data_IF_598744771848
#
_entry.id   IF_598744771848
#
_cell.length_a   1.000
_cell.length_b   1.000
_cell.length_c   1.000
_cell.angle_alpha   90.00
_cell.angle_beta   90.00
_cell.angle_gamma   90.00
#
_symmetry.space_group_name_H-M   'P 1'
#
loop_
_entity.id
_entity.type
_entity.pdbx_description
1 polymer ?
#
# COMPACT_ATOMS: atom_id res chain seq x y z
N UNK A 1 47.41 -45.04 49.72
CA UNK A 1 48.50 -44.60 48.31
C UNK A 1 47.60 -43.90 47.88
N UNK A 2 47.73 -42.69 48.38
CA UNK A 2 48.31 -41.47 47.13
C UNK A 2 47.07 -40.86 46.43
N UNK A 3 47.16 -39.68 46.87
CA UNK A 3 46.74 -38.35 46.14
C UNK A 3 46.79 -38.00 45.03
N UNK A 4 46.15 -37.35 44.48
CA UNK A 4 45.99 -35.73 44.21
C UNK A 4 45.04 -34.98 43.97
N UNK A 5 44.84 -34.08 45.08
CA UNK A 5 44.87 -32.70 44.99
C UNK A 5 44.84 -31.67 43.68
N UNK A 6 44.73 -31.70 42.92
CA UNK A 6 44.16 -30.06 41.68
C UNK A 6 43.60 -29.09 42.04
N UNK A 7 43.76 -27.88 42.31
CA UNK A 7 42.84 -26.33 41.99
C UNK A 7 42.47 -26.03 40.65
N UNK A 8 41.57 -25.91 40.86
CA UNK A 8 41.03 -24.95 39.50
C UNK A 8 40.39 -23.32 40.10
N UNK A 9 41.36 -22.58 40.71
CA UNK A 9 40.98 -20.70 40.67
C UNK A 9 40.79 -20.39 38.98
N UNK A 10 39.75 -19.67 38.64
CA UNK A 10 40.66 -18.44 37.61
C UNK A 10 39.72 -18.70 36.26
N UNK A 11 38.97 -17.41 36.46
CA UNK A 11 38.69 -16.84 35.26
C UNK A 11 37.11 -17.02 34.80
N UNK A 12 36.64 -16.13 35.34
CA UNK A 12 35.60 -15.53 34.62
C UNK A 12 36.10 -14.07 33.96
N UNK A 13 35.91 -14.47 32.58
CA UNK A 13 37.02 -13.61 31.95
C UNK A 13 35.37 -13.17 30.66
N UNK A 14 34.84 -12.08 30.64
CA UNK A 14 34.20 -10.94 29.64
C UNK A 14 33.99 -11.91 27.95
N UNK A 15 32.75 -12.30 27.52
CA UNK A 15 32.50 -12.43 26.94
C UNK A 15 31.61 -11.95 26.36
N UNK A 16 32.12 -10.22 25.91
CA UNK A 16 31.22 -9.22 25.71
C UNK A 16 31.44 -9.43 23.70
N UNK A 17 31.57 -10.75 23.58
CA UNK A 17 31.97 -11.07 22.63
C UNK A 17 30.67 -10.44 21.34
N UNK A 18 31.06 -9.00 20.82
CA UNK A 18 30.24 -8.48 19.81
C UNK A 18 29.70 -9.42 19.09
N UNK A 19 29.14 -9.65 18.00
CA UNK A 19 28.41 -10.40 17.35
C UNK A 19 28.62 -9.67 15.95
N UNK A 20 30.00 -9.73 15.02
CA UNK A 20 29.76 -9.25 13.94
C UNK A 20 29.41 -9.33 12.56
N UNK A 21 28.65 -10.59 13.05
CA UNK A 21 27.17 -11.10 12.26
C UNK A 21 25.81 -10.04 12.15
N UNK A 22 25.63 -9.61 12.64
CA UNK A 22 24.63 -8.27 12.89
C UNK A 22 24.58 -7.11 12.21
N UNK A 23 25.86 -6.39 12.29
CA UNK A 23 25.99 -5.90 11.48
C UNK A 23 25.89 -5.94 9.78
N UNK A 24 27.10 -7.06 9.71
CA UNK A 24 26.98 -7.46 8.26
C UNK A 24 25.95 -7.85 7.30
N UNK A 25 25.08 -8.17 8.37
CA UNK A 25 23.74 -8.41 8.29
C UNK A 25 22.53 -7.38 7.63
N UNK A 26 22.47 -6.01 8.50
CA UNK A 26 21.95 -5.13 8.96
C UNK A 26 22.36 -4.47 7.51
N UNK A 27 23.77 -4.49 7.16
CA UNK A 27 23.98 -3.72 5.72
C UNK A 27 23.60 -4.03 4.78
N UNK A 28 23.92 -5.05 4.32
CA UNK A 28 22.84 -6.30 2.96
C UNK A 28 21.48 -5.90 2.53
N UNK A 29 20.90 -4.87 3.36
CA UNK A 29 19.49 -4.97 3.87
C UNK A 29 19.25 -3.42 2.90
N UNK A 30 19.98 -2.73 2.34
CA UNK A 30 19.97 -1.34 2.16
C UNK A 30 19.06 -1.07 0.96
N UNK A 31 18.38 -1.22 0.69
CA UNK A 31 17.58 -0.89 -0.11
C UNK A 31 15.73 -1.09 -0.05
N UNK A 32 15.56 -0.67 1.55
CA UNK A 32 14.14 -1.40 1.45
C UNK A 32 13.13 0.36 1.42
N UNK A 33 12.76 -0.70 -0.19
CA UNK A 33 11.71 0.55 -0.24
C UNK A 33 10.19 0.22 -0.44
N UNK A 34 9.91 0.24 0.58
CA UNK A 34 8.53 0.35 1.27
C UNK A 34 7.58 1.06 0.24
N UNK A 35 6.96 -0.18 -0.55
CA UNK A 35 5.50 0.26 -1.01
C UNK A 35 3.90 -0.21 -0.61
N UNK A 36 3.46 0.58 -0.01
CA UNK A 36 1.68 0.63 0.58
C UNK A 36 0.98 0.66 -0.84
N UNK A 37 0.40 -0.78 -0.61
CA UNK A 37 -0.76 -0.80 -1.65
C UNK A 37 -1.91 -0.64 -1.44
N UNK A 38 -2.83 0.18 -1.22
CA UNK A 38 -4.10 -0.03 -0.40
C UNK A 38 -5.08 0.12 -1.19
N UNK A 39 -6.53 -0.51 -0.72
CA UNK A 39 -7.94 -0.12 -1.50
C UNK A 39 -8.00 1.19 -0.55
N UNK A 40 -8.95 1.97 -1.53
CA UNK A 40 -9.44 3.21 -0.21
C UNK A 40 -10.35 2.87 0.77
N UNK A 41 -10.34 3.31 2.13
CA UNK A 41 -11.03 3.71 3.21
C UNK A 41 -10.36 1.77 4.16
N UNK A 42 -9.44 1.41 3.68
CA UNK A 42 -8.39 0.39 4.56
C UNK A 42 -7.61 0.48 5.63
N UNK A 43 -7.96 2.00 6.10
CA UNK A 43 -7.53 2.52 7.28
C UNK A 43 -5.56 2.77 7.10
N UNK A 44 -5.13 2.38 5.65
CA UNK A 44 -4.13 2.76 5.30
C UNK A 44 -3.14 4.35 5.46
N UNK A 45 -4.25 5.51 5.96
CA UNK A 45 -3.75 6.18 6.59
C UNK A 45 -3.13 6.32 8.14
N UNK A 46 -4.17 5.23 8.57
CA UNK A 46 -3.90 5.24 9.55
C UNK A 46 -2.32 4.29 10.02
N UNK A 47 -2.12 3.40 9.32
CA UNK A 47 -0.73 2.49 8.97
C UNK A 47 0.18 3.64 8.59
N UNK A 48 0.00 4.17 7.80
CA UNK A 48 0.75 5.28 6.94
C UNK A 48 1.40 6.06 8.26
N UNK A 49 0.40 6.72 8.96
CA UNK A 49 0.37 7.84 10.62
C UNK A 49 1.24 7.46 11.43
N UNK A 50 0.71 6.44 11.92
CA UNK A 50 2.27 4.90 12.56
C UNK A 50 3.36 5.19 11.97
N UNK A 51 4.07 4.59 10.74
CA UNK A 51 5.16 4.15 10.01
C UNK A 51 5.84 5.22 9.99
N UNK A 52 5.45 6.50 9.39
CA UNK A 52 5.55 7.97 9.32
C UNK A 52 6.82 8.69 10.22
N UNK A 53 5.99 8.05 11.67
CA UNK A 53 6.79 8.64 12.81
C UNK A 53 8.05 7.87 13.44
N UNK A 54 8.90 6.87 12.32
CA UNK A 54 10.12 6.19 12.45
C UNK A 54 11.30 7.22 11.89
N UNK A 55 12.09 7.18 12.05
CA UNK A 55 12.89 8.08 11.91
C UNK A 55 13.94 8.18 10.59
N UNK A 56 14.21 6.51 10.51
CA UNK A 56 14.83 6.38 9.26
C UNK A 56 13.79 6.24 7.89
N UNK A 57 12.60 6.73 8.48
CA UNK A 57 11.74 6.78 7.02
C UNK A 57 11.19 7.95 6.17
N UNK A 58 11.61 8.51 5.51
CA UNK A 58 11.26 9.19 4.50
C UNK A 58 9.53 8.63 3.69
N UNK A 59 8.62 9.80 3.78
CA UNK A 59 7.51 9.06 2.83
C UNK A 59 7.01 10.23 2.03
N UNK A 60 5.84 9.20 1.07
CA UNK A 60 5.17 10.12 0.74
C UNK A 60 4.18 9.39 -0.19
N UNK A 61 2.86 9.84 -0.03
CA UNK A 61 1.20 9.36 -0.57
C UNK A 61 1.33 10.13 -1.95
N UNK A 62 0.78 8.99 -2.81
CA UNK A 62 0.19 9.27 -3.62
C UNK A 62 0.62 10.15 -4.97
N UNK A 63 1.61 9.51 -5.32
CA UNK A 63 2.43 9.85 -6.22
C UNK A 63 2.14 9.84 -7.64
N UNK A 64 0.69 8.62 -7.93
CA UNK A 64 0.50 8.33 -9.04
C UNK A 64 -1.59 9.29 -9.01
N UNK A 65 -1.83 9.25 -7.69
CA UNK A 65 -3.22 10.01 -7.88
C UNK A 65 -3.71 10.99 -8.84
N UNK A 66 -2.96 11.85 -8.69
CA UNK A 66 -3.13 12.72 -9.51
C UNK A 66 -3.02 12.69 -11.48
N UNK A 67 -2.25 12.04 -11.51
CA UNK A 67 -1.98 11.93 -13.02
C UNK A 67 -3.62 10.85 -13.18
N UNK A 68 -3.87 9.77 -12.54
CA UNK A 68 -4.77 9.04 -12.82
C UNK A 68 -6.31 9.68 -12.60
N UNK A 69 -6.45 10.79 -11.52
CA UNK A 69 -7.70 11.39 -11.66
C UNK A 69 -7.69 12.58 -12.68
N UNK A 70 -6.67 12.82 -12.86
CA UNK A 70 -6.83 14.63 -13.20
C UNK A 70 -5.77 15.30 -14.33
N UNK A 71 -4.80 14.14 -14.17
CA UNK A 71 -3.74 14.39 -15.64
C UNK A 71 -4.55 14.29 -16.89
N UNK A 72 -3.54 14.89 -18.24
CA UNK A 72 -4.27 14.93 -19.26
C UNK A 72 -4.43 13.74 -19.72
N UNK A 73 -3.27 12.06 -19.18
CA UNK A 73 -3.51 10.82 -19.63
C UNK A 73 -4.66 10.15 -18.63
N UNK A 74 -5.64 10.85 -17.86
CA UNK A 74 -6.60 10.25 -16.95
C UNK A 74 -6.78 8.93 -17.37
N UNK A 75 -6.69 7.83 -16.18
CA UNK A 75 -7.24 6.54 -16.68
C UNK A 75 -8.84 6.62 -15.91
N UNK A 76 -9.14 7.60 -14.55
CA UNK A 76 -10.14 7.44 -14.51
C UNK A 76 -11.28 7.49 -15.29
N UNK A 77 -12.52 6.57 -15.00
CA UNK A 77 -13.95 6.51 -15.95
C UNK A 77 -14.89 7.31 -15.25
N UNK A 78 -14.30 8.33 -14.02
CA UNK A 78 -15.59 9.25 -13.07
C UNK A 78 -15.95 10.39 -14.19
N UNK A 79 -17.35 10.57 -14.25
CA UNK A 79 -18.37 11.27 -15.35
C UNK A 79 -19.05 11.91 -14.31
N UNK A 80 -18.79 13.10 -13.42
CA UNK A 80 -19.41 13.58 -12.78
C UNK A 80 -19.24 15.31 -12.76
N UNK A 81 -20.26 15.91 -13.14
CA UNK A 81 -20.30 17.64 -13.33
C UNK A 81 -19.38 18.23 -12.36
N UNK A 82 -19.67 18.13 -10.96
CA UNK A 82 -18.84 18.49 -9.83
C UNK A 82 -17.11 17.89 -10.28
N UNK A 83 -16.72 17.41 -11.16
CA UNK A 83 -15.32 16.83 -11.41
C UNK A 83 -14.84 17.75 -13.17
N UNK A 84 -15.60 17.78 -13.42
CA UNK A 84 -15.68 18.55 -14.80
C UNK A 84 -15.27 20.13 -14.50
N UNK A 85 -16.63 20.65 -13.49
CA UNK A 85 -16.73 21.87 -12.81
C UNK A 85 -15.67 22.41 -11.82
N UNK A 86 -14.76 21.09 -11.24
CA UNK A 86 -13.56 21.03 -10.68
C UNK A 86 -12.14 21.39 -11.56
N UNK A 87 -11.85 20.42 -12.76
CA UNK A 87 -11.36 20.97 -14.05
C UNK A 87 -11.03 22.06 -14.41
N UNK A 88 -13.10 22.19 -14.53
CA UNK A 88 -12.98 23.49 -15.39
C UNK A 88 -12.24 24.82 -14.92
N UNK A 89 -12.20 24.82 -13.15
CA UNK A 89 -11.66 26.12 -12.35
C UNK A 89 -10.49 25.45 -11.84
N UNK A 90 -9.54 24.60 -12.37
CA UNK A 90 -8.66 24.62 -11.72
C UNK A 90 -6.95 25.23 -12.54
N UNK A 91 -7.22 26.03 -13.19
CA UNK A 91 -6.40 26.86 -13.90
C UNK A 91 -5.34 26.17 -15.16
N UNK A 92 -5.46 24.83 -14.85
CA UNK A 92 -4.76 23.59 -15.74
C UNK A 92 -3.48 23.76 -14.83
N UNK A 93 -4.03 23.35 -13.36
CA UNK A 93 -2.63 23.02 -12.48
C UNK A 93 -2.30 21.22 -12.76
N UNK A 94 -3.43 20.45 -13.52
CA UNK A 94 -2.70 18.98 -13.80
C UNK A 94 -2.59 18.75 -14.70
N UNK A 95 -1.94 20.04 -15.55
CA UNK A 95 -2.09 20.14 -17.22
C UNK A 95 -0.45 18.93 -17.28
N UNK A 96 0.32 19.58 -16.76
CA UNK A 96 1.61 18.66 -16.22
C UNK A 96 1.84 17.18 -15.24
N UNK A 97 0.87 16.57 -14.90
CA UNK A 97 0.51 15.75 -14.05
C UNK A 97 0.50 14.35 -15.16
N UNK A 98 1.09 14.26 -15.86
CA UNK A 98 1.48 12.64 -16.63
C UNK A 98 2.02 11.84 -15.88
N UNK A 99 1.58 10.40 -15.83
CA UNK A 99 2.14 9.63 -15.57
C UNK A 99 3.48 8.77 -15.17
N UNK A 100 4.45 9.61 -17.00
CA UNK A 100 5.70 9.58 -16.68
C UNK A 100 6.25 10.61 -16.01
N UNK A 101 5.90 11.54 -15.87
CA UNK A 101 6.26 12.94 -14.84
C UNK A 101 6.24 12.17 -13.23
N UNK A 102 5.18 11.31 -12.94
CA UNK A 102 4.80 10.68 -11.76
C UNK A 102 5.78 9.68 -11.56
N UNK A 103 6.32 8.99 -12.35
CA UNK A 103 7.28 7.86 -12.08
C UNK A 103 8.62 8.65 -12.07
N UNK A 104 9.02 9.54 -13.23
CA UNK A 104 10.64 10.31 -13.16
C UNK A 104 10.82 11.11 -11.80
N UNK A 105 9.56 11.40 -11.17
CA UNK A 105 9.73 12.26 -9.83
C UNK A 105 10.01 11.09 -8.41
N UNK A 106 8.88 9.75 -8.69
CA UNK A 106 9.37 9.12 -7.74
C UNK A 106 10.76 8.30 -7.87
N UNK A 107 11.34 7.99 -8.82
CA UNK A 107 12.74 7.59 -8.77
C UNK A 107 13.68 8.56 -8.36
N UNK A 108 13.29 9.70 -8.96
CA UNK A 108 14.20 10.85 -8.38
C UNK A 108 14.43 10.55 -6.69
N UNK A 109 13.29 10.39 -6.02
CA UNK A 109 12.75 10.59 -4.58
C UNK A 109 13.24 9.63 -3.74
N UNK A 110 13.22 8.46 -4.45
CA UNK A 110 13.79 6.99 -3.91
C UNK A 110 15.29 7.55 -3.81
N UNK A 111 15.84 7.61 -5.23
CA UNK A 111 17.46 8.32 -4.90
C UNK A 111 18.07 8.98 -3.68
N UNK A 112 17.29 10.13 -3.73
CA UNK A 112 17.79 11.08 -3.10
C UNK A 112 17.95 10.86 -1.58
N UNK A 113 16.33 9.86 -1.02
CA UNK A 113 16.33 9.35 0.09
C UNK A 113 17.30 8.01 0.68
N UNK A 114 17.77 7.15 -0.40
CA UNK A 114 18.52 5.79 -0.42
C UNK A 114 19.88 7.01 0.01
N UNK A 115 20.52 8.17 -0.82
CA UNK A 115 21.69 8.96 -0.89
C UNK A 115 21.76 9.50 0.61
N UNK A 116 20.65 9.71 1.29
CA UNK A 116 21.18 10.34 2.88
C UNK A 116 21.07 8.95 3.33
N UNK A 117 21.01 7.83 3.19
CA UNK A 117 20.71 6.32 4.21
C UNK A 117 19.90 6.50 4.74
N UNK A 118 18.44 6.89 4.25
CA UNK A 118 17.14 6.65 4.57
C UNK A 118 16.30 5.89 3.88
N UNK A 119 15.32 5.10 4.31
CA UNK A 119 14.38 4.00 3.99
C UNK A 119 13.09 5.42 2.89
N UNK A 120 12.76 4.26 2.13
CA UNK A 120 11.28 5.17 1.08
C UNK A 120 10.45 4.49 1.77
N UNK A 121 9.34 5.35 1.89
CA UNK A 121 7.96 4.48 2.30
C UNK A 121 6.64 5.31 1.15
N UNK A 122 6.52 4.44 -0.01
CA UNK A 122 5.33 5.42 -0.68
C UNK A 122 4.22 4.25 -0.35
N UNK A 123 3.00 5.12 -0.06
CA UNK A 123 1.82 4.68 -0.48
C UNK A 123 0.87 5.26 -1.70
N UNK A 124 0.30 4.02 -2.38
CA UNK A 124 -0.51 4.66 -3.32
C UNK A 124 -1.78 3.58 -3.36
N UNK A 125 -3.30 4.10 -3.98
CA UNK A 125 -3.96 2.77 -4.25
C UNK A 125 -4.03 2.36 -5.28
N UNK A 126 -4.16 0.76 -5.14
CA UNK A 126 -3.76 -0.06 -6.52
C UNK A 126 -4.45 0.36 -7.48
N UNK A 127 -5.91 0.44 -8.02
CA UNK A 127 -6.49 1.09 -8.71
C UNK A 127 -5.75 1.84 -8.93
N UNK A 128 -5.22 3.19 -8.98
CA UNK A 128 -4.33 4.19 -9.67
C UNK A 128 -3.28 3.31 -10.38
N UNK A 129 -3.05 2.72 -10.46
CA UNK A 129 -1.93 1.73 -11.16
C UNK A 129 -2.34 0.96 -12.33
N UNK A 130 -3.62 0.02 -11.87
CA UNK A 130 -3.69 -1.17 -12.74
C UNK A 130 -3.97 -0.29 -14.11
N UNK A 131 -3.54 -1.14 -15.46
CA UNK A 131 -3.55 -0.85 -16.64
C UNK A 131 -5.16 -0.97 -16.79
N UNK A 132 -5.62 -0.10 -18.29
CA UNK A 132 -6.59 -0.23 -19.21
C UNK A 132 -6.55 -1.45 -19.68
N UNK A 133 -6.14 -2.54 -20.17
CA UNK A 133 -6.36 -3.90 -20.77
C UNK A 133 -6.47 -4.45 -19.59
N UNK A 134 -5.90 -4.55 -18.09
CA UNK A 134 -6.75 -5.20 -17.31
C UNK A 134 -7.62 -4.66 -16.60
N UNK A 135 -8.35 -3.63 -16.78
CA UNK A 135 -9.85 -3.18 -16.28
C UNK A 135 -10.32 -3.85 -16.93
N UNK A 136 -10.52 -3.67 -18.56
CA UNK A 136 -11.24 -4.35 -19.53
C UNK A 136 -11.32 -5.88 -19.25
N UNK A 137 -10.29 -6.97 -19.22
CA UNK A 137 -10.19 -7.80 -19.13
C UNK A 137 -11.10 -8.53 -17.79
N UNK A 138 -11.20 -7.27 -16.55
CA UNK A 138 -12.03 -7.92 -15.59
C UNK A 138 -13.09 -6.82 -15.33
N UNK A 139 -13.30 -6.17 -15.47
CA UNK A 139 -14.96 -5.51 -15.55
C UNK A 139 -16.25 -6.01 -17.00
N UNK A 140 -17.03 -6.34 -16.52
CA UNK A 140 -18.06 -7.45 -17.59
C UNK A 140 -18.74 -6.10 -18.57
N UNK A 141 -18.39 -4.41 -17.39
CA UNK A 141 -19.53 -3.88 -18.76
C UNK A 141 -18.57 -3.19 -19.86
N UNK A 142 -18.81 -3.12 -21.30
CA UNK A 142 -18.02 -2.40 -22.31
C UNK A 142 -18.14 -1.46 -22.55
N UNK A 143 -16.67 -0.83 -21.98
CA UNK A 143 -16.53 0.69 -22.27
C UNK A 143 -15.29 0.98 -22.82
N UNK A 144 -15.46 2.43 -23.51
CA UNK A 144 -13.54 2.54 -24.20
C UNK A 144 -12.88 3.19 -23.23
N UNK A 145 -12.32 2.53 -23.00
CA UNK A 145 -11.11 2.74 -21.74
C UNK A 145 -10.46 3.69 -22.59
N UNK A 146 -9.51 4.36 -21.73
CA UNK A 146 -8.70 5.39 -22.41
C UNK A 146 -6.88 4.27 -22.63
N UNK A 147 -5.95 4.45 -23.48
CA UNK A 147 -4.65 3.74 -23.56
C UNK A 147 -4.33 3.85 -22.49
N UNK A 148 -3.60 2.66 -21.60
CA UNK A 148 -2.78 3.28 -20.53
C UNK A 148 -1.42 3.63 -21.25
N UNK A 149 -0.52 4.75 -20.59
CA UNK A 149 0.69 5.51 -21.25
C UNK A 149 1.58 4.30 -21.24
N UNK A 150 2.49 3.87 -21.88
CA UNK A 150 3.79 3.18 -21.89
C UNK A 150 4.54 3.92 -21.07
N UNK A 151 4.78 3.76 -20.21
CA UNK A 151 5.79 4.34 -19.21
C UNK A 151 7.43 3.82 -19.77
N UNK A 152 8.25 4.58 -19.72
CA UNK A 152 10.01 4.47 -19.99
C UNK A 152 10.67 4.51 -18.28
N UNK A 153 11.56 3.21 -18.31
CA UNK A 153 12.10 3.10 -17.07
C UNK A 153 13.39 3.87 -17.28
N UNK A 154 13.16 5.15 -16.78
CA UNK A 154 15.16 6.08 -16.88
C UNK A 154 15.78 5.35 -16.16
N UNK A 155 15.42 4.81 -15.12
CA UNK A 155 16.38 3.95 -14.11
C UNK A 155 17.26 5.67 -13.03
N UNK A 156 16.22 6.58 -12.40
CA UNK A 156 16.75 7.42 -12.42
C UNK A 156 16.96 7.02 -10.69
N UNK A 157 16.67 6.08 -10.53
CA UNK A 157 16.96 4.98 -8.51
C UNK A 157 18.27 4.80 -8.71
N UNK A 158 18.77 4.23 -9.97
CA UNK A 158 20.52 4.10 -10.21
C UNK A 158 21.32 4.93 -10.33
N UNK A 159 22.75 4.98 -10.32
CA UNK A 159 23.76 5.48 -10.94
C UNK A 159 24.14 4.38 -11.92
N UNK A 160 25.37 5.55 -12.86
CA UNK A 160 25.35 5.26 -13.92
C UNK A 160 25.83 3.86 -14.17
N UNK A 161 26.76 3.27 -13.49
CA UNK A 161 27.10 1.66 -14.20
C UNK A 161 25.75 0.79 -13.28
N UNK A 162 24.90 1.54 -12.39
CA UNK A 162 23.77 -0.18 -12.41
C UNK A 162 22.89 0.01 -13.15
N UNK A 163 22.72 1.85 -14.52
CA UNK A 163 22.05 0.99 -15.08
C UNK A 163 22.61 0.73 -16.49
N UNK A 164 23.93 0.40 -16.73
CA UNK A 164 24.11 -0.33 -17.97
C UNK A 164 23.63 -2.23 -17.73
N UNK A 165 23.27 -2.58 -16.47
CA UNK A 165 23.24 -3.67 -16.03
C UNK A 165 22.16 -3.71 -16.09
N UNK A 166 21.19 -3.10 -15.19
CA UNK A 166 19.86 -2.94 -15.53
C UNK A 166 18.91 -3.00 -16.52
N UNK A 167 19.45 -2.75 -17.64
CA UNK A 167 19.08 -2.55 -19.08
C UNK A 167 19.22 -4.15 -19.76
N UNK A 168 19.96 -4.95 -19.07
CA UNK A 168 20.15 -6.36 -19.51
C UNK A 168 19.56 -7.45 -19.36
N UNK A 169 19.12 -7.37 -17.77
CA UNK A 169 18.20 -8.67 -16.97
C UNK A 169 16.82 -7.82 -17.37
N UNK A 170 15.99 -8.50 -17.97
CA UNK A 170 14.21 -9.01 -17.93
C UNK A 170 14.07 -9.98 -18.02
N UNK A 171 14.07 -11.09 -16.53
CA UNK A 171 13.06 -12.39 -16.38
C UNK A 171 11.82 -11.68 -16.36
N UNK A 172 11.11 -12.42 -17.70
CA UNK A 172 9.91 -12.76 -17.57
C UNK A 172 8.75 -13.06 -16.89
N UNK A 173 8.11 -12.89 -15.98
CA UNK A 173 7.57 -13.75 -14.35
C UNK A 173 6.10 -14.41 -15.39
N UNK A 174 5.56 -15.62 -15.00
CA UNK A 174 4.56 -16.26 -15.50
C UNK A 174 3.30 -15.34 -15.41
N UNK A 175 3.15 -15.05 -14.08
CA UNK A 175 2.21 -14.26 -14.03
C UNK A 175 2.71 -12.31 -14.61
N UNK A 176 1.89 -11.54 -15.68
CA UNK A 176 2.37 -10.39 -15.94
C UNK A 176 2.05 -9.46 -14.89
N UNK A 177 2.71 -8.33 -14.92
CA UNK A 177 2.76 -6.96 -13.99
C UNK A 177 0.79 -6.60 -14.53
N UNK A 178 0.16 -5.98 -13.33
CA UNK A 178 -1.38 -5.61 -13.74
C UNK A 178 -1.16 -4.33 -13.82
N UNK A 179 0.29 -3.71 -13.67
CA UNK A 179 0.25 -1.85 -13.45
C UNK A 179 1.19 -1.68 -14.35
N UNK A 180 0.66 -0.26 -14.00
CA UNK A 180 1.43 1.34 -15.31
C UNK A 180 3.37 1.04 -14.80
N UNK A 181 3.49 0.59 -13.77
CA UNK A 181 4.77 1.09 -13.29
C UNK A 181 5.88 -0.40 -14.17
N UNK A 182 6.77 -0.03 -14.57
CA UNK A 182 8.10 -0.78 -15.18
C UNK A 182 8.41 -2.10 -14.40
N UNK A 183 8.65 -3.25 -14.92
CA UNK A 183 8.59 -4.75 -14.42
C UNK A 183 10.14 -4.41 -13.00
N UNK A 184 10.94 -3.74 -13.78
CA UNK A 184 12.22 -3.65 -12.91
C UNK A 184 12.12 -3.29 -11.98
N UNK A 185 11.65 -2.30 -11.62
CA UNK A 185 11.02 -0.59 -10.45
C UNK A 185 10.57 -1.54 -9.38
N UNK A 186 9.27 -2.58 -10.32
CA UNK A 186 7.85 -3.17 -9.50
C UNK A 186 9.28 -3.73 -8.47
N UNK A 187 9.74 -4.28 -9.21
CA UNK A 187 10.30 -6.16 -8.20
C UNK A 187 11.47 -5.14 -7.29
N UNK A 188 12.38 -4.09 -7.30
CA UNK A 188 12.53 -3.55 -6.41
C UNK A 188 11.71 -2.97 -5.05
N UNK A 189 10.83 -2.90 -5.42
CA UNK A 189 9.63 -2.90 -4.24
C UNK A 189 9.61 -3.47 -3.45
N UNK A 190 9.63 -3.26 -1.91
CA UNK A 190 8.74 -3.93 -0.87
C UNK A 190 7.41 -4.12 -0.49
N UNK A 191 6.62 -4.90 -0.75
CA UNK A 191 5.14 -4.70 -1.19
C UNK A 191 4.52 -4.61 0.02
N UNK A 192 3.97 -3.56 0.76
CA UNK A 192 3.02 -4.49 1.60
C UNK A 192 1.34 -3.36 1.03
N UNK A 193 0.52 -4.62 1.89
CA UNK A 193 -0.96 -5.00 1.16
C UNK A 193 -1.37 -4.45 2.41
N UNK A 194 -2.50 -3.44 2.59
CA UNK A 194 -3.51 -3.36 3.57
C UNK A 194 -4.91 -3.20 2.75
N UNK A 195 -5.65 -4.34 3.94
CA UNK A 195 -7.00 -4.93 3.33
C UNK A 195 -7.94 -4.68 4.85
N UNK A 196 -9.14 -4.58 4.42
CA UNK A 196 -10.36 -4.89 4.75
C UNK A 196 -11.62 -5.62 4.85
N UNK A 197 -12.09 -5.81 5.73
CA UNK A 197 -13.40 -6.32 5.18
C UNK A 197 -14.49 -5.50 4.18
N UNK A 198 -15.08 -5.93 3.17
CA UNK A 198 -15.48 -5.47 2.37
C UNK A 198 -16.95 -4.36 2.96
N UNK A 199 -17.81 -5.25 3.40
CA UNK A 199 -18.57 -4.62 3.86
C UNK A 199 -18.60 -3.71 4.74
N UNK A 200 -17.07 -3.12 5.39
CA UNK A 200 -16.53 -1.78 6.23
C UNK A 200 -16.45 -0.59 4.70
N UNK A 201 -15.54 -1.46 3.79
CA UNK A 201 -15.18 -0.50 3.14
C UNK A 201 -16.19 0.02 2.36
N UNK A 202 -17.25 -0.58 1.48
CA UNK A 202 -17.71 -0.13 0.48
C UNK A 202 -18.69 0.86 1.02
N UNK A 203 -19.74 0.72 1.52
CA UNK A 203 -20.25 1.88 2.49
C UNK A 203 -19.49 3.26 3.23
N UNK A 204 -18.56 3.08 3.79
CA UNK A 204 -17.53 4.16 3.97
C UNK A 204 -16.45 4.79 2.74
N UNK A 205 -16.64 4.35 1.75
CA UNK A 205 -16.34 4.57 0.16
C UNK A 205 -17.23 5.40 -0.53
N UNK A 206 -18.66 5.05 -0.67
CA UNK A 206 -19.87 5.87 -0.84
C UNK A 206 -19.57 7.05 0.05
N UNK A 207 -19.90 7.17 1.31
CA UNK A 207 -19.96 8.25 2.12
C UNK A 207 -19.25 9.05 2.07
N UNK A 208 -17.51 8.81 1.47
CA UNK A 208 -16.96 9.83 1.67
C UNK A 208 -16.98 10.69 0.10
N UNK A 209 -17.49 9.51 -0.93
CA UNK A 209 -17.58 10.00 -2.09
C UNK A 209 -18.51 10.39 -2.60
N UNK A 210 -19.58 10.94 -1.78
CA UNK A 210 -21.17 11.77 -1.63
C UNK A 210 -20.66 13.01 -2.16
N UNK A 211 -19.38 13.50 -1.85
CA UNK A 211 -19.33 15.20 -1.54
C UNK A 211 -19.21 15.31 -3.57
N UNK A 212 -18.84 14.26 -4.04
CA UNK A 212 -18.45 13.84 -5.78
C UNK A 212 -19.71 13.73 -6.23
N UNK A 213 -21.26 13.78 -5.57
CA UNK A 213 -22.00 13.14 -6.41
C UNK A 213 -21.97 11.62 -6.20
N UNK A 214 -20.89 10.68 -5.87
CA UNK A 214 -20.87 9.01 -6.27
C UNK A 214 -21.66 8.56 -5.63
N UNK A 215 -22.66 7.59 -6.27
CA UNK A 215 -23.57 6.20 -5.82
C UNK A 215 -22.78 4.62 -6.54
N UNK A 216 -23.77 3.80 -5.87
CA UNK A 216 -22.90 2.84 -6.03
C UNK A 216 -23.74 2.21 -7.75
N UNK A 217 -24.11 3.16 -8.65
CA UNK A 217 -24.31 2.60 -9.86
C UNK A 217 -23.43 3.60 -10.70
N UNK A 218 -22.66 4.62 -10.34
CA UNK A 218 -21.57 5.05 -11.70
C UNK A 218 -20.50 4.31 -11.76
N UNK A 219 -20.24 5.03 -13.18
CA UNK A 219 -19.64 4.11 -13.82
C UNK A 219 -18.15 3.17 -13.32
N UNK A 220 -17.60 4.27 -12.29
CA UNK A 220 -16.35 4.05 -11.81
C UNK A 220 -17.03 3.38 -10.47
N UNK A 221 -18.22 2.68 -10.07
CA UNK A 221 -18.10 1.89 -9.10
C UNK A 221 -17.55 0.51 -8.97
N UNK A 222 -17.37 -0.41 -10.12
CA UNK A 222 -16.78 -1.60 -10.26
C UNK A 222 -15.61 -1.36 -9.94
N UNK A 223 -14.64 -0.69 -10.17
CA UNK A 223 -13.32 -0.09 -9.81
C UNK A 223 -12.84 0.28 -8.53
N UNK A 224 -13.75 0.71 -7.72
CA UNK A 224 -13.50 1.03 -6.30
C UNK A 224 -14.66 0.40 -5.48
N UNK A 225 -15.42 -0.51 -5.83
CA UNK A 225 -15.85 -1.48 -4.81
C UNK A 225 -15.57 -3.07 -5.09
N UNK A 226 -14.45 -3.25 -5.23
CA UNK A 226 -13.76 -4.69 -5.62
C UNK A 226 -12.27 -4.66 -5.00
N UNK A 227 -11.68 -6.09 -4.44
CA UNK A 227 -10.43 -6.05 -4.08
C UNK A 227 -9.77 -6.64 -4.88
N UNK A 228 -10.15 -6.77 -6.41
CA UNK A 228 -9.23 -7.62 -7.48
C UNK A 228 -8.37 -6.99 -7.54
N UNK A 229 -8.11 -5.93 -7.78
CA UNK A 229 -6.63 -5.17 -8.32
C UNK A 229 -5.47 -5.60 -7.17
N UNK A 230 -5.86 -5.47 -5.90
CA UNK A 230 -4.81 -5.96 -4.57
C UNK A 230 -4.80 -7.54 -5.14
N UNK A 231 -5.73 -8.13 -5.57
CA UNK A 231 -5.46 -9.74 -5.46
C UNK A 231 -4.70 -9.61 -6.83
N UNK A 232 -5.09 -9.28 -7.51
CA UNK A 232 -4.09 -9.78 -9.01
C UNK A 232 -2.15 -9.15 -8.75
N UNK A 233 -2.22 -8.29 -8.38
CA UNK A 233 -0.75 -7.05 -7.90
C UNK A 233 -0.12 -7.99 -6.61
N UNK A 234 -1.01 -8.96 -5.62
CA UNK A 234 -0.64 -9.75 -4.57
C UNK A 234 0.04 -11.00 -5.53
N UNK A 235 -0.58 -11.58 -6.48
CA UNK A 235 -0.40 -12.43 -6.91
C UNK A 235 0.75 -12.62 -8.01
N UNK A 236 0.95 -11.72 -8.58
CA UNK A 236 2.29 -10.89 -9.34
C UNK A 236 3.76 -11.09 -8.27
N UNK A 237 3.74 -10.14 -7.33
CA UNK A 237 4.46 -10.47 -5.88
C UNK A 237 4.85 -11.33 -5.65
N UNK A 238 3.80 -12.56 -5.28
CA UNK A 238 3.77 -14.32 -4.89
C UNK A 238 4.77 -14.90 -5.80
N UNK A 239 4.42 -14.79 -7.34
CA UNK A 239 5.11 -14.98 -8.07
C UNK A 239 6.61 -15.00 -8.41
N UNK A 240 6.61 -13.76 -8.28
CA UNK A 240 7.86 -12.96 -8.07
C UNK A 240 8.96 -13.45 -6.69
N UNK A 241 8.34 -13.87 -5.66
CA UNK A 241 9.09 -14.63 -4.28
C UNK A 241 8.95 -15.86 -4.43
N UNK A 242 8.51 -16.39 -5.50
CA UNK A 242 8.65 -18.05 -5.64
C UNK A 242 10.02 -18.22 -6.40
N UNK A 243 10.30 -17.07 -7.30
CA UNK A 243 11.32 -17.44 -8.13
C UNK A 243 12.57 -17.18 -7.42
N UNK A 244 13.57 -17.67 -7.97
CA UNK A 244 15.37 -17.45 -6.84
C UNK A 244 15.74 -15.66 -7.10
N UNK A 245 15.63 -15.18 -7.85
CA UNK A 245 16.00 -13.99 -7.51
C UNK A 245 15.05 -12.99 -6.46
N UNK A 246 13.84 -13.39 -6.78
CA UNK A 246 12.45 -12.37 -5.54
C UNK A 246 13.22 -12.98 -4.15
N UNK A 247 12.85 -14.57 -4.37
CA UNK A 247 13.45 -15.30 -2.96
C UNK A 247 14.37 -14.89 -2.09
N UNK A 248 15.63 -14.16 -2.76
CA UNK A 248 17.12 -13.82 -2.31
C UNK A 248 16.71 -12.29 -2.11
N UNK A 249 15.81 -11.37 -2.04
CA UNK A 249 15.55 -10.03 -2.57
C UNK A 249 14.68 -9.92 -1.11
N UNK A 250 13.78 -11.15 -0.95
CA UNK A 250 12.80 -11.04 0.08
C UNK A 250 13.81 -11.28 1.79
N UNK A 251 15.36 -12.08 1.56
CA UNK A 251 16.03 -12.38 2.79
C UNK A 251 15.31 -13.43 4.15
N UNK A 252 15.44 -13.32 5.08
CA UNK A 252 14.72 -14.48 6.04
C UNK A 252 13.66 -13.69 6.13
N UNK A 253 12.65 -14.33 6.37
CA UNK A 253 11.04 -14.11 6.59
C UNK A 253 10.11 -13.78 5.32
N UNK A 254 10.93 -14.56 4.65
CA UNK A 254 10.18 -14.57 3.27
C UNK A 254 8.93 -15.32 3.32
N UNK A 255 8.60 -16.32 3.70
CA UNK A 255 6.96 -16.90 3.92
C UNK A 255 6.04 -15.84 4.31
N UNK A 256 6.47 -14.64 4.74
CA UNK A 256 5.60 -13.87 5.08
C UNK A 256 5.44 -12.19 3.85
N UNK A 257 6.30 -12.83 2.70
CA UNK A 257 6.41 -11.91 1.39
C UNK A 257 5.29 -12.50 0.60
N UNK A 258 4.61 -11.40 -0.07
CA UNK A 258 4.43 -10.17 0.18
C UNK A 258 3.80 -10.09 1.44
N UNK A 259 3.69 -9.16 2.19
CA UNK A 259 2.94 -8.79 3.34
C UNK A 259 2.00 -8.32 3.13
N UNK A 260 1.13 -8.86 4.13
CA UNK A 260 -0.52 -8.39 4.48
C UNK A 260 -0.64 -7.87 5.33
N UNK A 261 -1.77 -6.82 5.31
CA UNK A 261 -2.12 -6.30 6.95
C UNK A 261 -3.47 -6.46 7.05
N UNK A 262 -4.37 -7.12 7.67
CA UNK A 262 -5.53 -6.73 8.09
C UNK A 262 -5.81 -5.64 8.91
N UNK A 263 -6.72 -4.36 8.48
CA UNK A 263 -6.66 -3.40 8.94
C UNK A 263 -7.68 -3.36 10.23
N UNK A 264 -8.54 -4.46 10.56
CA UNK A 264 -9.16 -4.81 11.78
C UNK A 264 -8.18 -5.21 12.88
N UNK A 265 -7.51 -5.80 12.81
CA UNK A 265 -6.12 -6.37 13.33
C UNK A 265 -5.44 -5.22 13.97
N UNK A 266 -4.95 -4.42 13.01
CA UNK A 266 -4.03 -3.54 13.26
C UNK A 266 -4.75 -2.19 13.65
N UNK A 267 -5.61 -1.80 13.74
CA UNK A 267 -6.90 -0.98 14.87
C UNK A 267 -6.71 -1.89 16.24
N UNK A 268 -7.12 -2.99 16.43
CA UNK A 268 -7.47 -3.91 17.72
C UNK A 268 -6.09 -4.05 18.19
N UNK A 269 -5.24 -4.18 17.69
CA UNK A 269 -3.75 -4.75 17.82
C UNK A 269 -2.63 -3.86 17.54
N UNK A 270 -2.53 -2.69 17.12
CA UNK A 270 -1.19 -1.45 16.77
C UNK A 270 -0.22 -1.89 17.31
N UNK A 271 0.33 -2.00 18.03
CA UNK A 271 1.28 -2.28 18.52
C UNK A 271 1.74 -3.51 18.46
N UNK A 272 1.45 -4.62 18.46
CA UNK A 272 1.66 -6.19 18.07
C UNK A 272 1.83 -6.36 16.12
N UNK A 273 0.97 -5.64 15.64
CA UNK A 273 1.04 -5.58 14.20
C UNK A 273 2.13 -4.81 13.61
N UNK A 274 2.55 -3.69 14.19
CA UNK A 274 3.78 -2.50 13.85
C UNK A 274 4.99 -3.50 14.17
N UNK A 275 4.76 -4.26 15.26
CA UNK A 275 6.11 -4.21 15.86
C UNK A 275 6.54 -6.01 14.99
N UNK A 276 5.51 -6.80 14.60
CA UNK A 276 5.92 -7.63 13.43
C UNK A 276 6.23 -7.11 12.09
N UNK A 277 5.35 -5.94 11.51
CA UNK A 277 5.85 -5.50 10.08
C UNK A 277 7.34 -4.44 10.44
N UNK A 278 7.74 -4.23 11.50
CA UNK A 278 8.83 -3.45 11.27
C UNK A 278 10.15 -4.64 11.65
N UNK A 279 9.74 -5.66 12.18
CA UNK A 279 10.97 -6.52 12.24
C UNK A 279 10.84 -7.43 10.79
N UNK A 280 9.67 -7.35 10.10
CA UNK A 280 9.69 -8.32 8.43
C UNK A 280 10.77 -6.90 7.67
N UNK A 281 10.36 -5.93 7.87
CA UNK A 281 10.86 -4.68 6.90
C UNK A 281 12.50 -4.02 7.76
N UNK A 282 13.16 -5.20 9.00
CA UNK A 282 14.29 -4.74 8.72
C UNK A 282 14.36 -3.54 9.99
N UNK A 283 13.49 -2.67 10.05
CA UNK A 283 12.97 -1.22 11.48
C UNK A 283 13.37 -2.28 12.15
N UNK A 284 13.76 -1.14 13.53
CA UNK A 284 13.43 -1.07 14.75
C UNK A 284 12.37 -0.46 15.36
N UNK A 285 11.22 -1.22 15.76
CA UNK A 285 9.75 -0.74 16.51
C UNK A 285 10.22 0.19 17.45
N UNK A 286 10.87 0.96 18.08
CA UNK A 286 11.13 0.98 19.71
C UNK A 286 11.06 2.50 19.44
N UNK A 287 10.97 3.89 18.11
CA UNK A 287 11.17 4.94 17.74
C UNK A 287 9.44 5.08 17.71
N UNK A 288 8.60 4.10 17.19
CA UNK A 288 7.38 4.13 16.90
C UNK A 288 6.44 5.02 17.69
N UNK A 289 5.64 5.87 16.92
CA UNK A 289 4.58 6.35 17.58
C UNK A 289 3.37 6.22 17.42
N UNK A 290 2.18 5.86 18.68
CA UNK A 290 0.95 5.59 18.27
C UNK A 290 0.21 6.91 18.67
N UNK A 291 1.17 7.63 19.07
CA UNK A 291 0.28 9.46 18.86
C UNK A 291 0.74 10.42 18.34
N UNK A 292 -0.34 11.24 17.68
CA UNK A 292 0.29 12.31 17.27
C UNK A 292 -0.95 13.81 17.41
N UNK A 293 -0.50 14.76 16.86
CA UNK A 293 -1.38 15.98 16.84
C UNK A 293 -2.52 16.02 15.94
N UNK A 294 -3.47 16.40 16.59
CA UNK A 294 -4.72 16.67 14.94
C UNK A 294 -4.50 17.22 14.41
N UNK A 295 -4.99 17.45 12.98
CA UNK A 295 -4.55 17.97 11.82
C UNK A 295 -6.03 18.66 11.15
N UNK A 296 -5.91 19.83 11.20
CA UNK A 296 -7.10 20.69 10.70
C UNK A 296 -6.45 20.73 9.43
N UNK A 297 -7.58 20.10 8.76
CA UNK A 297 -7.80 19.72 7.20
C UNK A 297 -9.26 20.17 6.36
N UNK A 298 -10.07 21.01 7.22
CA UNK A 298 -11.49 21.89 6.70
C UNK A 298 -11.35 22.39 5.42
N UNK A 299 -10.29 23.07 4.95
CA UNK A 299 -9.88 24.01 4.41
C UNK A 299 -9.85 23.42 2.82
N UNK A 300 -10.06 22.00 2.59
CA UNK A 300 -9.65 21.33 1.33
C UNK A 300 -11.27 20.11 1.63
N UNK A 301 -12.28 20.60 0.81
CA UNK A 301 -13.17 19.61 1.01
C UNK A 301 -13.20 18.22 1.03
N UNK A 302 -12.16 17.72 -0.40
CA UNK A 302 -12.12 15.99 -0.71
C UNK A 302 -11.14 15.41 0.80
N UNK A 303 -10.56 16.03 1.16
CA UNK A 303 -9.32 15.61 2.04
C UNK A 303 -10.27 15.58 3.63
N UNK A 304 -10.75 16.51 3.46
CA UNK A 304 -12.16 16.65 4.75
C UNK A 304 -13.02 15.17 4.64
N UNK A 305 -13.82 15.06 3.67
CA UNK A 305 -14.42 13.82 3.61
C UNK A 305 -13.40 12.56 3.72
N UNK A 306 -12.44 12.19 3.44
CA UNK A 306 -11.74 10.99 3.14
C UNK A 306 -10.69 11.22 4.26
N UNK A 307 -10.62 12.15 4.70
CA UNK A 307 -9.64 12.12 6.19
C UNK A 307 -9.98 12.68 7.68
N UNK A 308 -11.09 12.69 7.77
CA UNK A 308 -11.75 13.38 9.04
C UNK A 308 -11.54 12.37 9.99
N UNK A 309 -11.35 11.40 9.82
CA UNK A 309 -11.19 10.35 11.02
C UNK A 309 -9.90 10.81 11.37
N UNK A 310 -8.69 10.43 10.53
CA UNK A 310 -6.83 10.36 11.41
C UNK A 310 -7.10 12.04 11.50
N UNK A 311 -7.42 13.02 10.76
CA UNK A 311 -7.19 14.43 10.82
C UNK A 311 -7.52 14.97 12.33
N UNK A 312 -8.73 14.30 13.22
CA UNK A 312 -9.25 14.61 14.05
C UNK A 312 -8.91 13.75 15.24
N UNK A 313 -8.20 12.61 14.88
CA UNK A 313 -7.47 11.99 16.24
C UNK A 313 -6.42 11.87 16.68
N UNK A 314 -6.12 12.05 17.95
CA UNK A 314 -4.79 12.11 18.52
C UNK A 314 -4.06 10.80 18.73
N UNK A 315 -4.28 9.63 18.28
CA UNK A 315 -3.54 8.32 18.11
C UNK A 315 -5.01 7.32 17.72
N UNK A 316 -4.84 5.82 17.80
CA UNK A 316 -5.39 4.45 17.31
C UNK A 316 -7.12 4.64 17.84
N UNK A 317 -7.88 4.61 17.52
CA UNK A 317 -9.45 4.87 17.62
C UNK A 317 -9.64 3.20 18.11
N UNK A 318 -9.35 2.74 18.93
CA UNK A 318 -9.84 1.56 19.07
C UNK A 318 -11.66 1.04 18.62
N UNK A 319 -12.50 1.61 18.75
CA UNK A 319 -14.00 1.42 18.75
C UNK A 319 -13.66 1.72 17.02
N UNK A 320 -13.45 1.92 16.16
CA UNK A 320 -13.09 1.17 15.16
C UNK A 320 -12.69 0.08 14.73
N UNK A 321 -12.11 -0.54 14.95
CA UNK A 321 -11.83 -1.84 15.21
C UNK A 321 -13.30 -2.68 15.35
N UNK A 322 -13.58 -3.37 14.25
CA UNK A 322 -14.86 -4.25 14.58
C UNK A 322 -14.35 -5.91 14.45
N UNK A 323 -15.14 -6.29 15.42
CA UNK A 323 -15.48 -7.80 15.37
C UNK A 323 -15.99 -8.35 13.89
N UNK A 324 -15.39 -9.39 13.47
CA UNK A 324 -16.04 -9.95 11.74
C UNK A 324 -17.34 -9.31 11.35
N UNK A 325 -17.78 -8.64 10.58
CA UNK A 325 -18.88 -8.31 9.98
C UNK A 325 -19.79 -9.01 9.78
N UNK A 326 -20.64 -9.58 10.01
CA UNK A 326 -21.88 -9.85 9.38
C UNK A 326 -22.66 -9.21 8.28
N UNK A 327 -22.43 -9.89 7.11
CA UNK A 327 -23.47 -8.87 6.20
C UNK A 327 -24.39 -8.93 6.13
N UNK A 328 -25.47 -9.65 6.50
CA UNK A 328 -27.02 -9.09 6.97
C UNK A 328 -27.25 -7.85 8.30
N UNK A 329 -26.07 -7.96 9.05
CA UNK A 329 -26.46 -7.34 9.73
C UNK A 329 -26.17 -5.80 9.28
N UNK A 330 -24.78 -5.40 8.76
CA UNK A 330 -24.43 -4.76 7.97
C UNK A 330 -25.14 -4.17 7.00
N UNK A 331 -25.74 -4.65 6.37
CA UNK A 331 -26.60 -4.55 5.06
C UNK A 331 -28.45 -3.63 6.06
N UNK A 332 -28.88 -4.16 7.11
CA UNK A 332 -30.17 -3.27 7.64
C UNK A 332 -29.18 -2.22 8.70
N UNK A 333 -27.91 -2.19 8.88
CA UNK A 333 -27.67 -0.71 9.15
C UNK A 333 -27.42 0.14 7.93
N UNK A 334 -27.26 -0.48 6.96
CA UNK A 334 -26.84 0.66 5.52
C UNK A 334 -28.38 0.91 5.00
N UNK A 335 -29.60 0.24 5.21
CA UNK A 335 -30.95 0.31 5.05
C UNK A 335 -31.27 1.50 6.02
N UNK A 336 -30.69 2.11 6.44
CA UNK A 336 -31.23 3.44 7.42
C UNK A 336 -30.72 4.39 6.83
N UNK A 337 -29.85 4.84 6.24
CA UNK A 337 -28.80 5.77 5.40
C UNK A 337 -28.63 5.42 3.69
N UNK A 338 -29.40 4.67 3.28
CA UNK A 338 -29.63 4.24 1.45
C UNK A 338 -30.82 3.62 1.44
N UNK A 339 -31.46 3.96 -0.06
CA UNK A 339 -32.34 3.15 -0.37
C UNK A 339 -32.13 1.87 -0.80
N UNK A 340 -33.09 0.76 -0.89
CA UNK A 340 -32.98 -0.77 -1.32
C UNK A 340 -32.19 -1.02 -2.44
N UNK A 341 -32.31 -0.31 -3.41
CA UNK A 341 -31.36 -0.43 -4.63
C UNK A 341 -29.58 -0.33 -4.52
N UNK A 342 -29.68 0.65 -3.41
CA UNK A 342 -28.25 1.12 -3.30
C UNK A 342 -27.77 -0.03 -2.22
N UNK A 343 -28.70 -0.55 -1.20
CA UNK A 343 -28.45 -1.81 -0.68
C UNK A 343 -28.14 -3.17 -0.69
N UNK A 344 -28.84 -3.31 -2.06
CA UNK A 344 -28.40 -4.39 -2.95
C UNK A 344 -27.45 -4.39 -3.53
N UNK A 345 -26.97 -3.22 -4.18
CA UNK A 345 -25.74 -3.55 -4.94
C UNK A 345 -24.34 -2.93 -3.94
N UNK A 346 -24.70 -2.85 -2.65
CA UNK A 346 -23.88 -3.02 -2.33
C UNK A 346 -23.38 -4.27 -1.49
N UNK A 347 -24.85 -5.21 -1.26
CA UNK A 347 -24.63 -6.52 -0.85
C UNK A 347 -23.95 -7.26 -2.24
N UNK A 348 -24.18 -7.03 -3.06
CA UNK A 348 -23.72 -8.21 -4.78
C UNK A 348 -22.13 -7.76 -4.44
N UNK A 349 -21.77 -6.25 -4.50
CA UNK A 349 -20.47 -6.25 -4.54
C UNK A 349 -19.72 -6.71 -3.33
N UNK A 350 -20.25 -6.40 -2.41
CA UNK A 350 -19.38 -6.97 -0.88
C UNK A 350 -19.29 -8.84 -1.31
N UNK A 351 -19.97 -9.57 -1.44
CA UNK A 351 -20.24 -10.44 -1.66
C UNK A 351 -19.32 -11.32 -3.05
N UNK A 352 -18.79 -10.40 -4.28
CA UNK A 352 -18.35 -10.63 -5.40
C UNK A 352 -16.60 -10.58 -4.47
N UNK A 353 -16.55 -9.31 -3.90
CA UNK A 353 -15.21 -8.63 -3.46
C UNK A 353 -14.80 -9.82 -2.23
N UNK A 354 -15.69 -10.63 -1.50
CA UNK A 354 -15.10 -11.58 -0.45
C UNK A 354 -14.35 -12.82 -0.60
N UNK A 355 -14.54 -13.40 -1.66
CA UNK A 355 -13.51 -14.58 -2.37
C UNK A 355 -11.70 -13.45 -2.05
N UNK A 356 -11.46 -12.88 -2.84
CA UNK A 356 -10.37 -11.85 -2.42
C UNK A 356 -9.73 -11.54 -1.41
N UNK A 357 -11.02 -10.71 -0.70
CA UNK A 357 -10.74 -10.74 0.71
C UNK A 357 -10.11 -11.61 1.60
N UNK A 358 -11.19 -12.70 1.49
CA UNK A 358 -10.43 -14.07 2.36
C UNK A 358 -9.33 -14.69 1.76
N UNK A 359 -8.94 -14.82 0.55
CA UNK A 359 -8.04 -15.45 -0.07
C UNK A 359 -6.49 -14.18 0.37
N UNK A 360 -6.50 -12.83 0.72
CA UNK A 360 -5.53 -12.28 0.93
C UNK A 360 -5.38 -11.99 2.65
N UNK A 361 -6.95 -12.12 3.15
CA UNK A 361 -6.77 -12.54 4.75
C UNK A 361 -6.16 -13.68 5.51
N UNK A 362 -5.97 -14.95 4.42
CA UNK A 362 -5.21 -15.96 4.79
C UNK A 362 -3.59 -15.60 4.53
N UNK A 363 -2.93 -14.27 3.81
CA UNK A 363 -1.92 -14.25 3.64
C UNK A 363 -1.18 -13.31 4.90
N UNK A 364 -2.30 -12.81 5.47
CA UNK A 364 -2.07 -11.39 6.94
C UNK A 364 -1.26 -12.18 7.82
N UNK A 365 -0.07 -11.00 8.34
CA UNK A 365 0.41 -11.43 9.33
C UNK A 365 -0.05 -10.90 10.87
#
# INVERSE_FOLDING_TARGET
>A
MSDINIYLAGCISDVSASLPFLSDYMDKRRNTRIFIFSHLRTASHLLFRIMESHPSLTTKQYPFMEAFLFGPERLSVRRTDSLDDFFANDGGKFAGHTFQKCLDDMETLIKDIESEGKYVMLKEHTVHLITSRVHEANIEEKRPFRPTPVLQDHCLDLDEAQRVDAMRTTTALPIPNPTILPDRLLKTLTPVFIIRHPALVFPSYLRASKIFGATAFDDDAPFYMTLKWQRLLLDFYKTWYSCPEGAKSAGPGREHFPIVIDADKLINDSHGQIDKLCRLLGLDPAPIRFTWEAQDRSGNRAQAAFLTTISNSTGVIKSKGSKLPVLEDEAREWAKEWDVETVQAMKSRTEDAMEDYEYMLKHSI
#
